data_IF_757083546837
#
_entry.id   IF_757083546837
#
_cell.length_a   1.000
_cell.length_b   1.000
_cell.length_c   1.000
_cell.angle_alpha   90.00
_cell.angle_beta   90.00
_cell.angle_gamma   90.00
#
_symmetry.space_group_name_H-M   'P 1'
#
loop_
_entity.id
_entity.type
_entity.pdbx_description
1 polymer ?
#
# COMPACT_ATOMS: atom_id res chain seq x y z
N UNK A 1 1.80 3.46 4.18
CA UNK A 1 0.32 3.68 3.46
C UNK A 1 -0.61 3.57 5.06
N UNK A 2 0.24 3.53 6.32
CA UNK A 2 -0.57 2.75 7.10
C UNK A 2 -2.22 4.20 7.48
N UNK A 3 -1.27 5.00 7.59
CA UNK A 3 -2.72 6.67 7.27
C UNK A 3 -3.21 6.28 6.57
N UNK A 4 -3.58 6.10 5.10
CA UNK A 4 -4.57 6.10 4.11
C UNK A 4 -5.14 4.62 4.36
N UNK A 5 -4.75 3.85 5.29
CA UNK A 5 -5.59 2.82 5.96
C UNK A 5 -6.06 3.05 6.94
N UNK A 6 -5.91 3.91 7.15
CA UNK A 6 -6.47 4.18 8.92
C UNK A 6 -7.86 4.76 8.71
N UNK A 7 -7.48 5.99 7.61
CA UNK A 7 -8.69 7.00 6.45
C UNK A 7 -9.57 6.08 6.50
N UNK A 8 -9.27 5.13 4.69
CA UNK A 8 -10.37 4.38 4.58
C UNK A 8 -11.04 3.18 5.54
N UNK A 9 -10.51 3.20 6.89
CA UNK A 9 -11.64 2.30 7.58
C UNK A 9 -12.35 3.23 8.52
N UNK A 10 -12.16 4.12 8.77
CA UNK A 10 -13.14 5.27 9.80
C UNK A 10 -14.00 5.65 8.55
N UNK A 11 -13.85 6.33 7.50
CA UNK A 11 -14.62 6.29 6.41
C UNK A 11 -15.69 4.94 6.17
N UNK A 12 -15.24 3.83 5.87
CA UNK A 12 -16.21 3.04 5.52
C UNK A 12 -16.93 2.65 7.17
N UNK A 13 -16.14 2.85 8.35
CA UNK A 13 -17.21 2.56 9.70
C UNK A 13 -18.28 3.96 9.66
N UNK A 14 -18.10 4.91 9.50
CA UNK A 14 -19.12 6.43 8.95
C UNK A 14 -19.67 5.40 8.25
N UNK A 15 -19.93 4.87 7.16
CA UNK A 15 -20.79 4.28 6.01
C UNK A 15 -22.03 3.07 6.30
N UNK A 16 -21.66 3.22 7.64
CA UNK A 16 -22.17 1.27 8.09
C UNK A 16 -21.62 0.46 7.66
N UNK A 17 -20.11 0.52 6.96
CA UNK A 17 -19.54 -0.64 6.15
C UNK A 17 -18.97 -1.69 6.75
N UNK A 18 -19.10 -3.06 6.96
CA UNK A 18 -17.75 -4.38 7.88
C UNK A 18 -16.87 -4.15 7.28
N UNK A 19 -15.92 -3.47 7.61
CA UNK A 19 -14.49 -3.76 7.32
C UNK A 19 -14.06 -4.46 7.86
N UNK A 20 -12.73 -5.25 7.45
CA UNK A 20 -12.17 -6.10 8.05
C UNK A 20 -10.87 -5.26 8.47
N UNK A 21 -10.02 -6.18 9.56
CA UNK A 21 -8.84 -5.26 9.51
C UNK A 21 -7.72 -5.22 8.37
N UNK A 22 -6.56 -4.51 9.22
CA UNK A 22 -5.56 -3.93 7.96
C UNK A 22 -4.90 -5.61 7.68
N UNK A 23 -5.20 -6.16 6.52
CA UNK A 23 -4.05 -7.29 6.32
C UNK A 23 -2.50 -6.82 5.90
N UNK A 24 -1.59 -7.25 5.97
CA UNK A 24 -0.25 -7.25 5.37
C UNK A 24 -0.38 -8.30 4.73
N UNK A 25 -0.05 -8.33 3.35
CA UNK A 25 0.07 -8.83 2.33
C UNK A 25 1.82 -9.37 2.32
N UNK A 26 2.29 -10.43 1.98
CA UNK A 26 3.97 -10.43 1.55
C UNK A 26 4.18 -9.09 0.87
N UNK A 27 4.84 -8.76 1.55
CA UNK A 27 5.60 -7.64 0.71
C UNK A 27 6.43 -8.17 -0.60
N UNK A 28 6.33 -7.50 -2.23
CA UNK A 28 6.83 -7.90 -3.13
C UNK A 28 7.97 -6.83 -2.91
N UNK A 29 9.50 -7.02 -2.79
CA UNK A 29 10.25 -6.11 -2.70
C UNK A 29 11.64 -5.94 -4.36
N UNK A 30 10.95 -4.84 -4.24
CA UNK A 30 11.63 -4.89 -6.04
C UNK A 30 12.84 -3.47 -5.64
N UNK A 31 13.98 -4.84 -5.73
CA UNK A 31 15.48 -4.28 -5.42
C UNK A 31 15.96 -3.56 -6.90
N UNK A 32 17.02 -2.41 -7.22
CA UNK A 32 17.61 -1.77 -8.27
C UNK A 32 19.05 -1.46 -7.74
N UNK A 33 20.22 -1.78 -8.62
CA UNK A 33 21.36 -1.04 -8.02
C UNK A 33 21.37 -0.01 -9.29
N UNK A 34 21.80 1.23 -8.52
CA UNK A 34 22.13 2.48 -9.52
C UNK A 34 23.90 2.71 -8.92
N UNK A 35 24.23 3.05 -9.89
CA UNK A 35 25.90 3.65 -9.74
C UNK A 35 26.05 4.92 -9.03
N UNK A 36 26.57 5.17 -8.21
CA UNK A 36 26.59 6.71 -7.34
C UNK A 36 26.69 7.65 -7.72
N UNK A 37 27.85 7.27 -8.53
CA UNK A 37 28.44 8.39 -9.68
C UNK A 37 27.54 8.99 -10.78
N UNK A 38 27.53 9.88 -11.90
CA UNK A 38 27.25 10.18 -12.94
C UNK A 38 28.46 9.71 -14.03
N UNK A 39 29.18 8.98 -14.09
CA UNK A 39 30.26 8.50 -14.78
C UNK A 39 30.82 7.68 -14.18
N UNK A 40 32.00 6.34 -14.66
CA UNK A 40 32.71 5.99 -14.71
C UNK A 40 33.28 5.08 -13.41
N UNK A 41 32.13 5.51 -12.12
CA UNK A 41 32.51 5.20 -11.01
C UNK A 41 31.80 3.82 -10.33
N UNK A 42 32.07 2.64 -11.38
CA UNK A 42 31.14 1.56 -11.06
C UNK A 42 31.67 0.86 -10.16
N UNK A 43 32.37 0.77 -9.37
CA UNK A 43 33.31 -0.32 -7.73
C UNK A 43 32.13 0.63 -6.85
N UNK A 44 31.55 1.89 -6.92
CA UNK A 44 30.50 2.40 -6.02
C UNK A 44 29.16 2.43 -6.63
N UNK A 45 28.27 1.60 -6.14
CA UNK A 45 27.25 1.14 -6.23
C UNK A 45 26.14 1.04 -5.14
N UNK A 46 25.04 1.76 -5.46
CA UNK A 46 23.68 1.67 -4.35
C UNK A 46 22.59 0.80 -4.35
N UNK A 47 22.33 -0.05 -3.67
CA UNK A 47 21.01 -0.71 -3.56
C UNK A 47 20.07 0.17 -2.99
N UNK A 48 18.89 0.26 -4.03
CA UNK A 48 17.54 1.04 -3.55
C UNK A 48 16.60 -0.11 -3.29
N UNK A 49 15.72 -0.62 -2.46
CA UNK A 49 14.61 -1.18 -1.86
C UNK A 49 12.94 -0.14 -2.47
N UNK A 50 11.74 -0.66 -3.13
CA UNK A 50 10.60 -0.19 -2.62
C UNK A 50 9.93 -1.34 -2.25
N UNK A 51 9.37 -1.68 -1.16
CA UNK A 51 8.42 -1.97 -0.40
C UNK A 51 7.10 -1.58 -0.24
N UNK A 52 5.95 -2.15 -0.35
CA UNK A 52 4.57 -1.78 0.12
C UNK A 52 3.32 -2.70 -0.45
N UNK A 53 2.55 -3.66 0.22
CA UNK A 53 1.31 -3.66 0.09
C UNK A 53 -0.02 -3.86 0.87
N UNK A 54 -0.62 -3.88 0.63
CA UNK A 54 -1.74 -3.64 2.09
C UNK A 54 -3.21 -4.41 1.20
N UNK A 55 -3.99 -4.50 2.41
CA UNK A 55 -5.42 -5.03 1.68
C UNK A 55 -6.56 -4.69 3.03
N UNK A 56 -7.40 -4.26 2.46
CA UNK A 56 -8.89 -3.79 3.57
C UNK A 56 -9.93 -4.79 2.69
N UNK A 57 -10.63 -5.54 3.27
CA UNK A 57 -11.61 -6.38 2.91
C UNK A 57 -12.69 -5.66 3.59
N UNK A 58 -14.14 -5.69 2.12
CA UNK A 58 -14.63 -4.84 2.96
C UNK A 58 -16.10 -6.38 2.67
N UNK A 59 -17.21 -6.52 3.47
CA UNK A 59 -18.02 -7.45 3.38
C UNK A 59 -19.43 -6.90 3.08
N UNK A 60 -20.68 -7.90 2.77
CA UNK A 60 -22.26 -7.43 2.91
C UNK A 60 -22.07 -6.07 2.96
N UNK A 61 -21.96 -5.18 2.40
CA UNK A 61 -22.40 -4.04 1.86
C UNK A 61 -23.25 -3.91 0.33
N UNK A 62 -23.90 -2.94 0.69
CA UNK A 62 -24.59 -2.49 -1.10
C UNK A 62 -23.51 -1.72 -1.72
N UNK A 63 -23.85 -2.42 -2.97
CA UNK A 63 -22.91 -1.80 -3.97
C UNK A 63 -23.06 -0.18 -4.17
N UNK A 64 -23.95 0.07 -3.93
CA UNK A 64 -24.12 1.86 -4.16
C UNK A 64 -23.28 2.60 -3.12
N UNK A 65 -22.99 2.10 -2.03
CA UNK A 65 -22.68 2.56 -0.72
C UNK A 65 -21.33 2.41 -1.15
N UNK A 66 -20.80 1.23 -1.69
CA UNK A 66 -19.09 0.84 -1.64
C UNK A 66 -19.06 1.95 -2.75
N UNK A 67 -19.51 2.01 -4.15
CA UNK A 67 -19.06 2.80 -5.02
C UNK A 67 -19.16 4.40 -4.58
N UNK A 68 -19.78 4.61 -3.35
CA UNK A 68 -19.50 6.16 -3.27
C UNK A 68 -18.35 6.36 -2.31
N UNK A 69 -17.90 5.48 -1.86
CA UNK A 69 -16.74 5.33 -1.20
C UNK A 69 -15.23 4.91 -1.63
N UNK A 70 -15.56 4.72 -2.91
CA UNK A 70 -14.49 4.21 -3.64
C UNK A 70 -14.02 5.62 -4.70
#
# INVERSE_FOLDING_TARGET
>A
MDFYIDFARRSAYALNMPCSGTIYLPTKTSRWTAICGPFVHKKSQENFERKNKRLLVIKNTNRFVVERWL
#
